data_IF_771099225810
#
_entry.id   IF_771099225810
#
_cell.length_a   1.000
_cell.length_b   1.000
_cell.length_c   1.000
_cell.angle_alpha   90.00
_cell.angle_beta   90.00
_cell.angle_gamma   90.00
#
_symmetry.space_group_name_H-M   'P 1'
#
loop_
_entity.id
_entity.type
_entity.pdbx_description
1 polymer ?
#
# COMPACT_ATOMS: atom_id res chain seq x y z
N UNK A 1 -2.52 -35.88 -19.87
CA UNK A 1 -3.44 -34.73 -19.47
C UNK A 1 -3.58 -34.48 -18.12
N UNK A 2 -2.16 -33.25 -18.21
CA UNK A 2 -2.71 -32.96 -16.29
C UNK A 2 -2.58 -31.39 -16.48
N UNK A 3 -3.35 -30.78 -15.76
CA UNK A 3 -3.91 -29.49 -16.16
C UNK A 3 -3.05 -29.00 -14.71
N UNK A 4 -1.74 -28.07 -14.41
CA UNK A 4 -1.57 -27.71 -13.52
C UNK A 4 -1.27 -26.08 -14.13
N UNK A 5 -2.27 -25.41 -13.98
CA UNK A 5 -2.46 -24.32 -13.81
C UNK A 5 -3.25 -23.74 -12.51
N UNK A 6 -2.65 -23.30 -11.54
CA UNK A 6 -3.06 -21.62 -10.62
C UNK A 6 -1.66 -21.87 -9.55
N UNK A 7 -1.11 -20.35 -9.97
CA UNK A 7 -0.87 -19.33 -9.52
C UNK A 7 -1.25 -19.25 -7.80
N UNK A 8 0.05 -19.29 -6.54
CA UNK A 8 0.03 -19.17 -5.52
C UNK A 8 0.42 -17.94 -4.96
N UNK A 9 -0.53 -16.87 -5.22
CA UNK A 9 -0.34 -15.41 -4.90
C UNK A 9 -0.43 -15.31 -2.96
N UNK A 10 1.06 -15.63 -2.72
CA UNK A 10 1.44 -15.61 -0.62
C UNK A 10 0.74 -14.43 -0.35
N UNK A 11 -0.60 -13.96 0.09
CA UNK A 11 -0.72 -12.82 0.55
C UNK A 11 -0.39 -12.31 1.76
N UNK A 12 -0.55 -13.55 2.38
CA UNK A 12 0.01 -13.75 3.89
C UNK A 12 1.59 -14.14 4.00
N UNK A 13 2.50 -13.73 3.95
CA UNK A 13 3.97 -13.49 4.44
C UNK A 13 4.37 -14.47 5.44
N UNK A 14 3.63 -13.76 6.56
CA UNK A 14 3.91 -14.48 8.17
C UNK A 14 2.81 -13.75 9.04
N UNK A 15 3.11 -15.03 9.93
CA UNK A 15 1.56 -15.07 11.07
C UNK A 15 2.08 -15.23 12.32
N UNK A 16 2.24 -14.49 13.06
CA UNK A 16 2.52 -14.57 14.38
C UNK A 16 1.86 -14.32 15.44
N UNK A 17 1.81 -15.09 16.47
CA UNK A 17 0.83 -14.30 17.85
C UNK A 17 1.79 -14.08 18.76
N UNK A 18 1.34 -12.14 19.34
CA UNK A 18 2.58 -11.54 20.04
C UNK A 18 1.92 -11.94 21.33
N UNK A 19 2.41 -11.54 22.32
CA UNK A 19 1.86 -10.99 24.05
C UNK A 19 2.27 -9.52 24.03
N UNK A 20 1.30 -8.70 24.67
CA UNK A 20 1.04 -7.44 25.23
C UNK A 20 1.72 -7.72 26.59
N UNK A 21 2.60 -6.96 26.71
CA UNK A 21 3.35 -6.77 27.78
C UNK A 21 2.61 -5.79 29.03
N UNK A 22 3.13 -5.91 30.00
CA UNK A 22 2.18 -4.94 30.94
C UNK A 22 1.97 -3.54 30.73
N UNK A 23 2.84 -2.94 30.35
CA UNK A 23 2.78 -1.55 30.09
C UNK A 23 2.27 -1.76 28.58
N UNK A 24 1.51 -2.24 28.34
CA UNK A 24 0.65 -2.31 26.50
C UNK A 24 1.87 -2.29 25.48
N UNK A 25 2.92 -2.83 25.17
CA UNK A 25 3.59 -3.35 24.45
C UNK A 25 3.96 -4.34 23.42
N UNK A 26 4.17 -4.23 22.25
CA UNK A 26 3.89 -5.60 21.46
C UNK A 26 4.80 -5.37 20.89
N UNK A 27 6.06 -6.87 21.36
CA UNK A 27 7.32 -6.43 20.52
C UNK A 27 7.43 -7.04 19.08
N UNK A 28 7.71 -6.38 18.26
CA UNK A 28 7.95 -6.96 16.77
C UNK A 28 9.24 -7.98 16.37
N UNK A 29 9.52 -8.86 16.30
CA UNK A 29 9.90 -9.91 15.88
C UNK A 29 11.18 -8.92 15.00
N UNK A 30 12.94 -9.55 14.90
CA UNK A 30 13.79 -8.71 14.59
C UNK A 30 13.59 -9.04 12.80
N UNK A 31 13.19 -10.10 11.98
CA UNK A 31 12.68 -10.22 10.54
C UNK A 31 12.33 -9.08 10.24
N UNK A 32 10.95 -9.21 11.17
CA UNK A 32 9.94 -8.32 10.36
C UNK A 32 10.38 -6.54 10.17
N UNK A 33 11.42 -5.98 11.92
CA UNK A 33 12.20 -5.20 11.52
C UNK A 33 13.29 -4.58 10.55
N UNK A 34 13.91 -5.91 10.23
CA UNK A 34 14.80 -5.47 9.31
C UNK A 34 14.06 -4.75 7.91
N UNK A 35 13.39 -6.56 7.77
CA UNK A 35 12.54 -5.63 6.29
C UNK A 35 11.58 -4.62 6.09
N UNK A 36 10.89 -4.24 7.18
CA UNK A 36 10.31 -2.95 6.76
C UNK A 36 11.26 -1.67 7.50
N UNK A 37 12.29 -2.05 7.59
CA UNK A 37 13.51 -0.89 8.42
C UNK A 37 13.05 0.20 9.13
N UNK A 38 12.28 -0.77 10.09
CA UNK A 38 11.85 -0.29 11.57
C UNK A 38 12.96 -0.08 12.45
N UNK A 39 13.44 0.91 13.14
CA UNK A 39 14.48 1.23 14.18
C UNK A 39 13.53 1.51 15.23
N UNK A 40 14.41 1.59 16.75
CA UNK A 40 14.07 1.71 17.77
C UNK A 40 13.38 3.77 17.93
N UNK A 41 12.06 3.77 18.11
CA UNK A 41 11.49 5.41 18.00
C UNK A 41 10.77 5.43 16.70
N UNK A 42 10.95 4.14 15.63
CA UNK A 42 10.64 4.60 14.23
C UNK A 42 9.04 5.02 14.35
N UNK A 43 8.15 5.74 13.75
CA UNK A 43 7.19 6.30 13.86
C UNK A 43 6.14 5.00 13.48
N UNK A 44 5.30 4.65 13.52
CA UNK A 44 4.03 3.46 13.00
C UNK A 44 2.70 4.03 13.11
N UNK A 45 2.07 3.77 12.02
CA UNK A 45 0.66 4.34 12.19
C UNK A 45 0.13 3.19 12.40
N UNK A 46 -1.34 3.33 13.24
CA UNK A 46 -2.00 2.54 14.07
C UNK A 46 -3.74 2.44 13.50
N UNK A 47 -4.09 1.66 12.48
CA UNK A 47 -5.40 1.79 11.83
C UNK A 47 -6.11 0.94 12.56
N UNK A 48 -7.62 0.90 13.15
CA UNK A 48 -8.39 0.67 13.47
C UNK A 48 -9.31 -0.20 12.90
N UNK A 49 -9.62 -1.06 12.51
CA UNK A 49 -10.76 -1.34 11.16
C UNK A 49 -11.74 -2.45 11.87
N UNK A 50 -12.97 -2.52 12.38
CA UNK A 50 -13.58 -3.50 13.17
C UNK A 50 -13.02 -4.02 14.84
N UNK A 51 -12.44 -4.81 14.63
CA UNK A 51 -11.87 -5.32 15.75
C UNK A 51 -10.42 -5.73 15.51
N UNK A 52 -10.13 -5.41 14.32
CA UNK A 52 -8.48 -5.37 14.40
C UNK A 52 -7.64 -4.23 13.98
N UNK A 53 -6.50 -4.42 14.46
CA UNK A 53 -5.51 -3.56 14.36
C UNK A 53 -4.51 -3.58 13.23
N UNK A 54 -4.53 -2.74 12.52
CA UNK A 54 -3.04 -2.58 11.54
C UNK A 54 -2.13 -1.85 11.90
N UNK A 55 -0.75 -2.24 11.64
CA UNK A 55 0.22 -1.39 12.01
C UNK A 55 0.64 -1.28 10.77
N UNK A 56 1.58 0.03 10.30
CA UNK A 56 1.84 0.40 9.14
C UNK A 56 3.11 1.39 9.42
N UNK A 57 4.15 0.90 8.60
CA UNK A 57 5.77 1.79 9.15
C UNK A 57 5.06 3.23 8.36
N UNK A 58 5.11 4.35 9.60
CA UNK A 58 4.87 5.35 9.09
C UNK A 58 6.51 5.49 7.65
N UNK A 59 5.99 6.16 6.19
CA UNK A 59 6.79 6.66 5.02
C UNK A 59 7.04 8.07 5.33
N UNK A 60 7.94 8.26 6.46
CA UNK A 60 7.90 10.11 6.18
C UNK A 60 8.65 10.88 4.78
N UNK A 61 9.13 9.67 4.71
CA UNK A 61 10.06 10.21 3.12
C UNK A 61 9.19 10.16 2.18
N UNK A 62 8.05 9.38 2.36
CA UNK A 62 6.88 9.47 1.23
C UNK A 62 6.05 10.43 1.51
N UNK A 63 5.94 10.80 2.53
CA UNK A 63 5.07 12.25 3.09
C UNK A 63 5.92 13.27 2.93
N UNK A 64 7.19 13.71 2.91
CA UNK A 64 7.69 14.57 2.40
C UNK A 64 8.03 14.71 1.07
N UNK A 65 8.08 14.00 0.08
CA UNK A 65 8.04 13.71 -1.17
C UNK A 65 6.09 14.11 -1.63
N UNK A 66 5.68 13.67 -1.43
CA UNK A 66 4.30 14.20 -1.52
C UNK A 66 3.91 15.57 -1.36
N UNK A 67 4.74 16.49 -0.22
CA UNK A 67 4.61 17.76 -0.21
C UNK A 67 5.64 18.52 -1.26
N UNK A 68 6.71 17.59 -1.41
CA UNK A 68 7.20 18.33 -2.71
C UNK A 68 6.42 18.32 -3.76
N UNK A 69 5.88 17.28 -4.20
CA UNK A 69 4.85 17.11 -5.43
C UNK A 69 4.27 18.27 -5.60
N UNK A 70 3.26 18.25 -4.40
CA UNK A 70 2.15 19.32 -4.50
C UNK A 70 2.60 20.91 -4.21
N UNK A 71 4.01 21.18 -3.65
CA UNK A 71 4.28 22.29 -4.01
C UNK A 71 5.04 22.95 -5.10
N UNK A 72 4.80 21.77 -6.21
CA UNK A 72 5.49 22.06 -7.76
C UNK A 72 3.90 21.79 -8.63
N UNK A 73 2.81 21.53 -8.45
CA UNK A 73 2.17 21.28 -9.04
C UNK A 73 1.20 22.51 -8.84
N UNK A 74 1.17 23.09 -7.59
CA UNK A 74 0.24 24.64 -6.83
C UNK A 74 1.34 25.34 -7.79
N UNK A 75 2.92 25.48 -7.81
CA UNK A 75 3.90 26.39 -8.61
C UNK A 75 3.34 26.23 -10.06
N UNK A 76 3.12 25.25 -10.81
CA UNK A 76 2.43 25.08 -12.42
C UNK A 76 0.68 25.64 -12.40
N UNK A 77 0.45 26.20 -11.44
CA UNK A 77 -1.09 26.95 -11.61
C UNK A 77 -2.00 25.12 -11.76
N UNK A 78 -1.38 23.92 -11.55
CA UNK A 78 -2.23 22.78 -11.69
C UNK A 78 -3.52 22.96 -10.52
N UNK A 79 -5.16 22.76 -11.32
CA UNK A 79 -6.04 23.19 -10.14
C UNK A 79 -6.40 21.27 -9.93
N UNK A 80 -6.97 21.36 -8.90
CA UNK A 80 -7.09 19.97 -8.14
C UNK A 80 -7.69 19.12 -9.05
N UNK A 81 -9.33 19.94 -9.40
CA UNK A 81 -10.64 18.82 -10.41
C UNK A 81 -9.70 19.19 -11.96
N UNK A 82 -8.86 19.37 -12.30
CA UNK A 82 -8.52 19.05 -13.68
C UNK A 82 -7.88 17.59 -13.16
N UNK A 83 -6.62 17.67 -12.22
CA UNK A 83 -5.98 17.02 -11.89
C UNK A 83 -7.22 15.36 -12.17
N UNK A 84 -7.83 15.34 -10.83
CA UNK A 84 -9.09 14.32 -10.76
C UNK A 84 -10.02 14.09 -11.63
N UNK A 85 -9.79 14.73 -12.87
CA UNK A 85 -11.14 14.47 -13.94
C UNK A 85 -9.93 13.47 -14.79
N UNK A 86 -8.69 13.47 -14.88
CA UNK A 86 -7.84 12.58 -15.46
C UNK A 86 -7.58 11.49 -14.85
N UNK A 87 -8.13 11.12 -13.49
CA UNK A 87 -8.01 9.90 -12.89
C UNK A 87 -9.03 8.94 -13.70
N UNK A 88 -10.08 8.99 -13.75
CA UNK A 88 -10.56 7.65 -14.96
C UNK A 88 -10.37 7.08 -15.99
N UNK A 89 -9.52 8.13 -16.78
CA UNK A 89 -8.77 7.11 -17.90
C UNK A 89 -7.33 6.78 -17.57
N UNK A 90 -6.67 7.74 -16.39
CA UNK A 90 -4.98 7.29 -16.52
C UNK A 90 -5.67 5.78 -15.57
N UNK A 91 -6.70 5.93 -14.80
CA UNK A 91 -7.02 4.46 -14.34
C UNK A 91 -7.15 3.56 -15.26
N UNK A 92 -7.51 3.58 -16.49
CA UNK A 92 -7.57 2.52 -17.64
C UNK A 92 -6.61 2.07 -18.12
N UNK A 93 -5.80 3.24 -18.49
CA UNK A 93 -4.59 2.91 -18.64
C UNK A 93 -3.52 2.21 -18.50
N UNK A 94 -3.84 2.30 -16.70
CA UNK A 94 -2.32 1.86 -15.77
C UNK A 94 -3.17 0.35 -15.53
N UNK A 95 -4.35 0.14 -15.71
CA UNK A 95 -5.09 -1.23 -15.75
C UNK A 95 -4.79 -2.12 -16.92
N UNK A 96 -4.85 -1.16 -17.80
CA UNK A 96 -4.77 -2.07 -19.28
C UNK A 96 -3.20 -2.74 -19.50
N UNK A 97 -2.28 -1.99 -18.85
CA UNK A 97 -1.09 -2.18 -19.00
C UNK A 97 -0.43 -3.29 -17.43
N UNK A 98 -1.14 -3.51 -16.49
CA UNK A 98 -0.71 -4.19 -15.59
C UNK A 98 -1.34 -5.60 -15.55
N UNK A 99 -2.70 -5.51 -16.35
CA UNK A 99 -3.72 -6.31 -16.27
C UNK A 99 -4.21 -6.31 -17.67
N UNK A 100 -3.53 -6.93 -18.70
CA UNK A 100 -3.77 -7.12 -19.72
C UNK A 100 -4.61 -8.28 -19.97
N UNK A 101 -4.70 -9.24 -19.96
CA UNK A 101 -5.80 -10.08 -19.91
C UNK A 101 -7.21 -10.00 -19.23
N UNK A 102 -7.47 -9.22 -18.52
CA UNK A 102 -8.25 -9.21 -17.75
C UNK A 102 -9.59 -7.50 -18.91
N UNK A 103 -8.35 -6.86 -19.20
CA UNK A 103 -9.06 -5.50 -20.24
C UNK A 103 -9.58 -6.15 -21.60
N UNK A 104 -9.20 -7.00 -21.61
CA UNK A 104 -9.36 -7.25 -23.30
C UNK A 104 -10.92 -8.24 -22.66
N UNK A 105 -11.36 -8.56 -22.05
CA UNK A 105 -12.22 -8.65 -21.27
C UNK A 105 -13.50 -8.24 -21.01
N UNK A 106 -13.33 -6.55 -21.07
CA UNK A 106 -14.00 -5.38 -20.54
C UNK A 106 -15.22 -5.08 -21.90
N UNK A 107 -14.80 -5.76 -23.03
CA UNK A 107 -15.01 -5.67 -24.46
C UNK A 107 -16.62 -6.21 -24.55
N UNK A 108 -17.20 -7.13 -23.78
CA UNK A 108 -18.42 -8.50 -23.70
C UNK A 108 -19.08 -8.12 -22.25
N UNK A 109 -19.01 -7.25 -21.84
CA UNK A 109 -20.36 -6.85 -20.66
C UNK A 109 -20.22 -5.78 -20.99
#
# INVERSE_FOLDING_TARGET
MNTNVKNEMNFVQYLMTGRLSEKGQLVLPKEFRDEQSLEAGSPIAILKIGNSLLLLPEMEKFNALCERIEQTLQKAGVRTEELLNTLPETRREVFREHYPDLAENESEL
#
